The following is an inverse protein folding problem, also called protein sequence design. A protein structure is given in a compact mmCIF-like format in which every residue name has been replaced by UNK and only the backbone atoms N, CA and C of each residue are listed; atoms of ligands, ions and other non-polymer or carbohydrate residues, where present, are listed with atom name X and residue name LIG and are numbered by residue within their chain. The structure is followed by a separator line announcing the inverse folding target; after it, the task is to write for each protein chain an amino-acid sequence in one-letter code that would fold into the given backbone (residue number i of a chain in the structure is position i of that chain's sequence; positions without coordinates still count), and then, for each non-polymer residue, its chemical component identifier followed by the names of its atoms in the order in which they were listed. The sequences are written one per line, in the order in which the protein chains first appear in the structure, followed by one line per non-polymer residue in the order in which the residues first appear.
data_IF_502122840780
#
_entry.id   IF_502122840780
#
_cell.length_a   1.000
_cell.length_b   1.000
_cell.length_c   1.000
_cell.angle_alpha   90.00
_cell.angle_beta   90.00
_cell.angle_gamma   90.00
#
_symmetry.space_group_name_H-M   'P 1'
#
loop_
_entity.id
_entity.type
_entity.pdbx_description
1 polymer ?
#
# COMPACT_ATOMS: atom_id res chain seq x y z
N UNK A 1 20.33 -3.58 -5.08
CA UNK A 1 19.67 -3.78 -4.00
C UNK A 1 18.20 -4.05 -3.61
N UNK A 2 17.84 -5.07 -2.89
CA UNK A 2 16.35 -5.07 -2.96
C UNK A 2 15.45 -4.61 -2.45
N UNK A 3 14.37 -3.81 -2.40
CA UNK A 3 13.60 -3.21 -1.48
C UNK A 3 12.30 -3.80 -1.44
N UNK A 4 11.95 -3.98 0.30
CA UNK A 4 10.77 -4.65 0.24
C UNK A 4 9.13 -3.79 0.58
N UNK A 5 8.50 -4.17 -0.18
CA UNK A 5 6.91 -2.74 -0.03
C UNK A 5 5.86 -3.92 0.46
N UNK A 6 5.77 -2.91 1.53
CA UNK A 6 3.79 -3.76 2.17
C UNK A 6 2.88 -3.00 1.88
N UNK A 7 2.21 -3.54 0.36
CA UNK A 7 0.66 -3.24 -0.45
C UNK A 7 -0.30 -3.63 0.60
N UNK A 8 -1.00 -2.87 0.76
CA UNK A 8 -1.78 -2.99 1.98
C UNK A 8 -3.40 -2.63 1.35
N UNK A 9 -4.45 -3.31 1.54
CA UNK A 9 -5.72 -3.24 1.09
C UNK A 9 -6.44 -3.78 2.22
N UNK A 10 -7.39 -3.32 2.43
CA UNK A 10 -8.83 -3.28 3.07
C UNK A 10 -7.38 -4.04 4.79
N UNK A 11 -7.61 -5.35 4.71
CA UNK A 11 -7.76 -6.36 5.95
C UNK A 11 -5.92 -6.93 5.86
N UNK A 12 -5.81 -6.85 4.32
CA UNK A 12 -4.77 -7.23 4.01
C UNK A 12 -3.58 -6.45 3.72
N UNK A 13 -2.53 -7.32 3.76
CA UNK A 13 -1.57 -6.74 3.55
C UNK A 13 -0.58 -7.74 2.46
N UNK A 14 0.24 -7.31 1.32
CA UNK A 14 0.92 -7.93 0.92
C UNK A 14 2.20 -7.60 0.80
N UNK A 15 3.31 -8.54 0.69
CA UNK A 15 4.79 -7.99 0.86
C UNK A 15 5.37 -8.47 -0.76
N UNK A 16 5.49 -7.46 -1.02
CA UNK A 16 6.16 -7.58 -2.24
C UNK A 16 8.09 -7.07 -2.70
N UNK A 17 9.11 -8.17 -2.70
CA UNK A 17 10.09 -7.83 -3.26
C UNK A 17 10.36 -7.03 -4.77
N UNK A 18 10.86 -6.02 -4.25
CA UNK A 18 10.73 -4.81 -5.87
C UNK A 18 12.46 -4.48 -5.56
N UNK A 19 13.17 -4.35 -6.94
CA UNK A 19 14.26 -3.55 -6.99
C UNK A 19 14.10 -1.64 -7.82
N UNK A 20 14.96 -1.14 -7.22
CA UNK A 20 14.80 0.53 -7.53
C UNK A 20 14.83 0.69 -8.74
N UNK A 21 15.26 -0.28 -9.36
CA UNK A 21 14.98 -0.34 -10.95
C UNK A 21 13.53 -0.82 -11.77
N UNK A 22 13.22 -1.66 -10.71
CA UNK A 22 11.25 -2.23 -10.93
C UNK A 22 10.64 -1.28 -11.18
N UNK A 23 9.67 -1.44 -12.69
CA UNK A 23 8.64 -0.64 -12.57
C UNK A 23 7.49 -1.27 -11.59
N UNK A 24 6.73 -0.46 -11.64
CA UNK A 24 5.09 -0.44 -10.55
C UNK A 24 4.27 -1.53 -11.66
N UNK A 25 4.44 -1.47 -12.99
CA UNK A 25 4.11 -2.94 -13.65
C UNK A 25 4.32 -4.34 -13.36
N UNK A 26 5.64 -4.03 -12.88
CA UNK A 26 5.90 -5.82 -12.57
C UNK A 26 5.27 -6.13 -10.90
N UNK A 27 5.14 -5.06 -10.38
CA UNK A 27 4.56 -5.26 -8.97
C UNK A 27 2.74 -5.83 -9.41
N UNK A 28 2.51 -5.05 -10.02
CA UNK A 28 1.33 -4.99 -10.58
C UNK A 28 0.54 -6.43 -11.04
N UNK A 29 1.86 -7.01 -11.81
CA UNK A 29 1.45 -8.24 -12.23
C UNK A 29 1.92 -9.53 -11.70
N UNK A 30 2.96 -8.77 -10.24
CA UNK A 30 3.11 -9.82 -9.17
C UNK A 30 1.62 -10.39 -8.41
N UNK A 31 0.92 -8.68 -8.01
CA UNK A 31 -0.34 -8.87 -7.16
C UNK A 31 -1.65 -9.40 -8.06
N UNK A 32 -1.54 -9.00 -9.26
CA UNK A 32 -2.50 -9.68 -10.08
C UNK A 32 -2.62 -11.11 -9.96
N UNK A 33 -1.37 -11.86 -10.11
CA UNK A 33 -1.52 -13.34 -10.13
C UNK A 33 -1.34 -13.42 -8.55
N UNK A 34 -0.98 -12.99 -7.75
CA UNK A 34 -1.16 -13.28 -6.42
C UNK A 34 -3.28 -13.21 -5.97
N UNK A 35 -3.64 -12.54 -6.55
CA UNK A 35 -4.96 -12.04 -6.64
C UNK A 35 -5.70 -12.49 -7.32
N UNK A 36 -4.90 -13.28 -8.26
CA UNK A 36 -5.47 -14.40 -9.42
C UNK A 36 -6.71 -13.50 -10.54
N UNK A 37 -6.34 -12.43 -10.38
CA UNK A 37 -6.92 -11.36 -11.63
C UNK A 37 -6.71 -11.77 -12.98
N UNK A 38 -7.87 -11.47 -14.06
CA UNK A 38 -7.40 -11.73 -15.25
C UNK A 38 -6.16 -10.76 -16.10
N UNK A 39 -6.30 -9.42 -15.49
CA UNK A 39 -5.48 -8.53 -16.21
C UNK A 39 -4.98 -7.18 -14.63
N UNK A 40 -3.51 -7.06 -15.29
CA UNK A 40 -2.63 -6.13 -14.08
C UNK A 40 -3.25 -4.93 -14.01
N UNK A 41 -4.19 -4.64 -15.60
CA UNK A 41 -5.07 -3.23 -15.42
C UNK A 41 -6.25 -3.12 -14.75
N UNK A 42 -6.64 -3.76 -14.13
CA UNK A 42 -7.29 -4.07 -12.40
C UNK A 42 -7.01 -3.55 -11.37
N UNK A 43 -5.59 -3.13 -11.49
CA UNK A 43 -4.91 -3.03 -10.32
C UNK A 43 -4.05 -1.79 -10.38
N UNK A 44 -4.32 -1.23 -8.95
CA UNK A 44 -4.12 0.43 -9.32
C UNK A 44 -3.32 0.31 -7.96
N UNK A 45 -2.08 1.24 -7.73
CA UNK A 45 -1.42 0.90 -7.13
C UNK A 45 -1.36 2.66 -6.48
N UNK A 46 -1.03 3.03 -5.51
CA UNK A 46 -1.00 4.71 -4.46
C UNK A 46 0.32 4.43 -3.93
N UNK A 47 0.73 5.83 -3.60
CA UNK A 47 1.89 6.13 -3.09
C UNK A 47 1.49 5.90 -1.43
N UNK A 48 2.12 5.96 -0.58
CA UNK A 48 2.02 5.78 0.47
C UNK A 48 1.20 7.46 1.57
N UNK A 49 1.33 8.53 0.76
CA UNK A 49 0.53 9.75 1.26
C UNK A 49 -1.11 9.31 0.21
N UNK A 50 -1.16 8.71 -0.23
CA UNK A 50 -2.39 8.18 -0.65
C UNK A 50 -3.02 9.19 -1.93
N UNK A 51 -2.17 9.89 -2.30
CA UNK A 51 -2.39 11.12 -3.34
C UNK A 51 -1.63 11.03 -4.44
N UNK A 52 -1.09 10.47 -4.75
CA UNK A 52 0.16 10.17 -5.93
C UNK A 52 -0.39 8.90 -6.55
N UNK A 53 -0.83 8.22 -7.40
CA UNK A 53 -1.11 7.03 -8.09
C UNK A 53 0.35 6.51 -8.79
N UNK A 54 0.59 5.57 -8.50
CA UNK A 54 1.95 4.86 -9.14
C UNK A 54 1.67 4.29 -10.27
N UNK A 55 2.19 4.99 -11.60
CA UNK A 55 1.98 4.76 -12.52
C UNK A 55 3.02 3.95 -13.03
N UNK A 56 1.93 2.62 -14.05
CA UNK A 56 3.48 1.56 -14.13
C UNK A 56 4.96 1.95 -14.83
N UNK A 57 4.62 2.93 -15.86
CA UNK A 57 5.96 3.58 -16.18
C UNK A 57 7.17 4.17 -15.23
N UNK A 58 6.57 4.40 -13.93
CA UNK A 58 7.18 4.99 -13.12
C UNK A 58 7.99 3.81 -12.37
N UNK A 59 9.26 4.01 -11.76
CA UNK A 59 10.16 2.70 -11.21
C UNK A 59 10.31 3.11 -9.44
N UNK A 60 10.47 2.27 -8.94
CA UNK A 60 10.56 2.36 -7.17
C UNK A 60 11.12 3.34 -7.08
N UNK A 61 12.34 3.82 -7.40
CA UNK A 61 13.23 4.90 -7.08
C UNK A 61 12.53 5.82 -7.60
N UNK A 62 12.15 6.11 -8.79
CA UNK A 62 11.37 7.39 -8.87
C UNK A 62 10.21 8.01 -8.09
N UNK A 63 9.50 7.14 -7.49
CA UNK A 63 8.78 7.30 -6.66
C UNK A 63 9.03 7.73 -5.12
N UNK A 64 10.57 7.84 -5.00
CA UNK A 64 11.40 7.73 -3.54
C UNK A 64 10.43 7.01 -2.75
N UNK A 65 10.53 5.32 -3.01
CA UNK A 65 9.80 4.65 -1.72
C UNK A 65 11.25 4.33 -1.32
N UNK A 66 11.16 3.86 -0.04
CA UNK A 66 12.14 3.33 1.22
C UNK A 66 11.68 1.69 1.29
N UNK A 67 12.84 1.06 1.72
CA UNK A 67 12.65 0.05 1.80
C UNK A 67 11.68 0.06 3.34
N UNK A 68 10.64 -1.18 3.17
CA UNK A 68 9.61 -1.29 4.13
C UNK A 68 8.28 -0.20 4.08
N UNK A 69 8.35 0.45 2.63
CA UNK A 69 7.24 1.91 2.69
C UNK A 69 6.00 0.73 2.28
N UNK A 70 4.95 1.54 2.93
CA UNK A 70 3.25 1.13 2.70
C UNK A 70 2.78 1.80 1.50
N UNK A 71 2.54 1.10 0.64
CA UNK A 71 1.81 1.21 -0.70
C UNK A 71 0.31 0.44 -0.13
N UNK A 72 -0.53 1.76 -0.96
CA UNK A 72 -1.85 0.72 -1.14
C UNK A 72 -2.25 0.44 -2.85
N UNK A 73 -3.33 -0.47 -2.33
CA UNK A 73 -3.93 -1.47 -3.59
C UNK A 73 -5.02 -1.02 -3.42
N UNK A 74 -5.86 -0.69 -4.81
CA UNK A 74 -7.61 -0.55 -5.20
C UNK A 74 -7.60 -1.62 -6.41
N UNK A 75 -8.51 -2.27 -6.50
CA UNK A 75 -8.90 -2.98 -7.53
C UNK A 75 -10.04 -2.33 -8.24
N UNK A 76 -10.10 -2.91 -9.46
CA UNK A 76 -11.46 -1.98 -10.26
C UNK A 76 -12.08 -3.37 -10.10
N UNK A 77 -13.86 -2.56 -10.21
CA UNK A 77 -14.56 -3.26 -9.73
C UNK A 77 -15.03 -4.57 -10.68
N UNK A 78 -15.37 -5.81 -10.81
CA UNK A 78 -15.61 -6.16 -12.08
C UNK A 78 -16.79 -5.95 -12.80
N UNK A 79 -16.61 -6.03 -14.25
CA UNK A 79 -17.74 -5.33 -15.11
C UNK A 79 -17.81 -3.91 -15.19
N UNK A 80 -17.28 -3.17 -14.74
CA UNK A 80 -17.29 -1.58 -14.07
C UNK A 80 -16.11 -0.82 -14.66
N UNK A 81 -16.12 -0.06 -14.83
CA UNK A 81 -14.72 1.52 -14.93
C UNK A 81 -14.82 1.89 -13.23
N UNK A 82 -15.39 1.70 -12.61
CA UNK A 82 -14.95 2.11 -11.09
C UNK A 82 -14.33 1.38 -10.38
N UNK A 83 -13.35 2.13 -10.04
CA UNK A 83 -12.33 2.05 -8.39
C UNK A 83 -12.84 1.79 -7.54
N UNK A 84 -12.26 0.86 -6.52
CA UNK A 84 -12.82 0.42 -5.21
C UNK A 84 -12.03 1.71 -4.63
N UNK A 85 -12.70 2.06 -3.53
CA UNK A 85 -12.00 3.73 -2.53
C UNK A 85 -11.05 2.91 -2.01
N UNK A 86 -9.83 3.54 -1.46
CA UNK A 86 -8.65 3.34 -0.85
C UNK A 86 -9.28 2.92 1.12
N UNK A 87 -9.67 2.02 1.55
CA UNK A 87 -10.16 1.41 2.20
C UNK A 87 -8.42 1.05 2.87
N UNK A 88 -8.12 1.12 4.44
CA UNK A 88 -7.19 0.47 4.62
C UNK A 88 -7.53 0.74 6.26
N UNK A 89 -7.50 -0.59 6.96
CA UNK A 89 -8.06 -0.57 8.27
C UNK A 89 -6.82 -0.22 8.70
N UNK A 90 -7.18 1.27 9.66
CA UNK A 90 -5.84 1.55 10.32
C UNK A 90 -6.06 0.60 11.66
N UNK A 91 -4.99 0.05 11.59
CA UNK A 91 -4.57 -0.57 12.50
C UNK A 91 -4.45 0.59 13.79
N UNK A 92 -5.48 -0.12 14.84
CA UNK A 92 -5.52 0.97 16.13
C UNK A 92 -4.32 0.47 16.71
N UNK A 93 -3.30 1.19 16.85
CA UNK A 93 -2.49 0.99 17.86
C UNK A 93 -3.02 1.60 19.00
N UNK A 94 -3.56 0.92 19.86
CA UNK A 94 -3.95 0.76 21.58
C UNK A 94 -2.56 1.28 22.13
N UNK A 95 -2.83 2.82 21.90
CA UNK A 95 -1.96 3.47 22.73
C UNK A 95 -2.64 3.94 24.24
N UNK A 96 -2.22 3.21 24.90
CA UNK A 96 -2.80 2.68 26.41
C UNK A 96 -2.07 3.73 26.82
N UNK A 97 -2.84 4.98 27.28
CA UNK A 97 -2.26 6.93 27.84
C UNK A 97 -2.64 6.14 29.29
N UNK A 98 -1.56 5.55 29.62
CA UNK A 98 -1.93 5.52 31.34
C UNK A 98 -0.62 7.12 31.68
N UNK A 99 -1.88 7.93 31.40
CA UNK A 99 -1.08 9.13 32.15
C UNK A 99 -1.44 9.02 33.78
N UNK A 100 -0.22 9.15 34.56
CA UNK A 100 -0.56 9.33 35.80
C UNK A 100 -0.09 11.15 36.17
N UNK A 101 -1.33 11.87 35.86
CA UNK A 101 -1.07 13.04 36.81
C UNK A 101 -1.78 12.97 38.17
N UNK A 102 -1.15 12.44 39.16
CA UNK A 102 -1.58 13.13 40.54
C UNK A 102 -0.98 14.26 40.86
N UNK A 103 -1.64 14.96 40.76
CA UNK A 103 -1.39 16.34 41.58
C UNK A 103 -2.61 16.43 42.97
N UNK A 104 -2.24 15.96 43.68
CA UNK A 104 -2.97 16.51 45.01
C UNK A 104 -1.90 17.82 45.91
N UNK A 105 -2.85 18.85 45.90
CA UNK A 105 -2.73 19.50 46.91
C UNK A 105 -2.50 19.24 48.17
N UNK A 106 -1.69 19.51 48.57
CA UNK A 106 -1.71 20.32 50.07
C UNK A 106 -0.66 21.22 50.85
#
# INVERSE_FOLDING_TARGET
MSLYLRVKRRNQTFFILAEPHDTFLKVKETLASILTLSSPNQVQLWHTNKQKELLDAATVADQEIENDAVVYLCLKKENTEVWEDIQVAKLELDHDSNNNDHSTKE
#
